data_IF_799795700890
#
_entry.id   IF_799795700890
#
_cell.length_a   1.000
_cell.length_b   1.000
_cell.length_c   1.000
_cell.angle_alpha   90.00
_cell.angle_beta   90.00
_cell.angle_gamma   90.00
#
_symmetry.space_group_name_H-M   'P 1'
#
loop_
_entity.id
_entity.type
_entity.pdbx_description
1 polymer ?
#
# COMPACT_ATOMS: atom_id res chain seq x y z
N UNK A 1 -12.42 -26.46 -8.11
CA UNK A 1 -13.03 -25.21 -8.89
C UNK A 1 -13.82 -24.11 -7.79
N UNK A 2 -13.13 -22.57 -8.88
CA UNK A 2 -13.59 -21.99 -8.05
C UNK A 2 -14.89 -21.84 -7.23
N UNK A 3 -15.15 -21.92 -6.09
CA UNK A 3 -16.26 -21.56 -5.13
C UNK A 3 -16.40 -20.12 -5.22
N UNK A 4 -17.02 -19.27 -6.35
CA UNK A 4 -17.55 -18.11 -6.38
C UNK A 4 -19.12 -18.32 -5.58
N UNK A 5 -19.17 -17.37 -5.19
CA UNK A 5 -21.05 -17.40 -4.59
C UNK A 5 -21.54 -17.14 -5.66
N UNK A 6 -22.76 -17.70 -5.58
CA UNK A 6 -24.05 -18.03 -6.19
C UNK A 6 -24.62 -16.47 -7.21
N UNK A 7 -24.63 -15.49 -6.26
CA UNK A 7 -24.68 -14.28 -6.51
C UNK A 7 -23.87 -13.43 -7.00
N UNK A 8 -22.51 -13.76 -6.95
CA UNK A 8 -21.36 -13.17 -7.95
C UNK A 8 -21.68 -12.96 -9.46
N UNK A 9 -21.74 -11.75 -9.85
CA UNK A 9 -21.86 -11.97 -11.32
C UNK A 9 -20.85 -12.59 -12.24
N UNK A 10 -21.10 -13.06 -12.99
CA UNK A 10 -20.45 -14.23 -13.79
C UNK A 10 -19.37 -13.97 -14.48
N UNK A 11 -18.98 -12.62 -14.45
CA UNK A 11 -17.68 -12.27 -15.26
C UNK A 11 -16.66 -12.16 -14.31
N UNK A 12 -16.93 -12.60 -12.78
CA UNK A 12 -15.75 -12.76 -11.75
C UNK A 12 -14.99 -13.94 -12.06
N UNK A 13 -15.50 -15.09 -12.54
CA UNK A 13 -14.94 -16.49 -12.89
C UNK A 13 -14.18 -16.28 -13.86
N UNK A 14 -13.91 -15.57 -14.72
CA UNK A 14 -12.57 -15.07 -15.40
C UNK A 14 -11.35 -13.84 -14.54
N UNK A 15 -12.01 -13.85 -13.82
CA UNK A 15 -10.67 -13.08 -12.91
C UNK A 15 -10.01 -14.34 -12.16
N UNK A 16 -8.60 -13.81 -12.08
CA UNK A 16 -7.85 -14.88 -11.22
C UNK A 16 -7.75 -13.85 -10.29
N UNK A 17 -7.74 -14.43 -9.19
CA UNK A 17 -7.39 -13.95 -7.54
C UNK A 17 -6.82 -13.10 -7.69
N UNK A 18 -6.18 -12.13 -6.85
CA UNK A 18 -4.82 -11.39 -6.42
C UNK A 18 -4.07 -12.28 -5.54
N UNK A 19 -3.17 -12.89 -5.60
CA UNK A 19 -2.31 -13.58 -5.35
C UNK A 19 -0.83 -11.87 -4.48
N UNK A 20 -0.56 -11.64 -2.92
CA UNK A 20 0.01 -10.55 -3.16
C UNK A 20 1.55 -11.09 -2.96
N UNK A 21 2.11 -10.44 -2.72
CA UNK A 21 3.88 -10.65 -2.05
C UNK A 21 4.05 -11.39 -0.80
N UNK A 22 4.52 -12.35 -0.40
CA UNK A 22 4.58 -13.16 0.94
C UNK A 22 4.92 -12.11 1.81
N UNK A 23 4.69 -11.80 3.00
CA UNK A 23 4.89 -11.19 3.84
C UNK A 23 5.83 -11.30 4.61
N UNK A 24 7.28 -10.59 5.00
CA UNK A 24 8.31 -10.77 5.72
C UNK A 24 8.50 -11.71 6.76
N UNK A 25 7.53 -11.53 7.09
CA UNK A 25 7.14 -12.56 8.91
C UNK A 25 6.55 -13.76 8.16
N UNK A 26 5.69 -14.04 7.50
CA UNK A 26 5.60 -15.36 6.61
C UNK A 26 6.67 -16.06 5.59
N UNK A 27 7.87 -15.23 5.27
CA UNK A 27 9.08 -16.07 4.95
C UNK A 27 9.60 -16.70 5.95
N UNK A 28 10.13 -15.21 6.77
CA UNK A 28 10.64 -15.39 7.95
C UNK A 28 10.68 -17.02 8.47
N UNK A 29 9.03 -17.20 9.20
CA UNK A 29 8.59 -18.13 9.67
C UNK A 29 8.74 -20.08 8.52
N UNK A 30 8.37 -19.56 7.03
CA UNK A 30 8.61 -21.13 6.79
C UNK A 30 10.04 -21.15 6.01
N UNK A 31 11.28 -20.28 6.04
CA UNK A 31 12.39 -20.64 6.25
C UNK A 31 13.40 -20.92 7.63
N UNK A 32 12.34 -20.55 8.51
CA UNK A 32 13.03 -21.25 10.22
C UNK A 32 14.61 -19.67 10.05
N UNK A 33 14.08 -18.69 10.05
CA UNK A 33 14.87 -17.65 9.99
C UNK A 33 14.36 -16.23 10.59
N UNK A 34 15.03 -15.57 11.28
CA UNK A 34 14.66 -14.60 11.62
C UNK A 34 14.35 -13.18 11.00
N UNK A 35 13.42 -12.36 10.81
CA UNK A 35 12.73 -11.45 9.70
C UNK A 35 14.12 -10.31 9.83
N UNK A 36 15.16 -10.24 10.93
CA UNK A 36 16.02 -8.93 10.82
C UNK A 36 17.03 -9.91 9.89
N UNK A 37 17.02 -11.03 9.21
CA UNK A 37 17.94 -11.27 8.10
C UNK A 37 17.52 -11.32 6.66
N UNK A 38 16.47 -10.90 6.42
CA UNK A 38 15.59 -11.05 5.16
C UNK A 38 15.52 -9.54 4.80
N UNK A 39 16.62 -9.67 3.74
CA UNK A 39 17.00 -7.87 3.03
C UNK A 39 15.82 -7.84 1.87
N UNK A 40 14.81 -6.97 1.95
CA UNK A 40 13.55 -6.91 1.37
C UNK A 40 13.58 -6.10 -0.25
N UNK A 41 13.90 -6.94 -1.24
CA UNK A 41 14.19 -6.58 -2.81
C UNK A 41 12.87 -6.62 -3.51
N UNK A 42 11.59 -7.42 -3.05
CA UNK A 42 10.17 -7.21 -3.79
C UNK A 42 9.49 -5.99 -3.29
N UNK A 43 8.37 -5.83 -4.18
CA UNK A 43 7.64 -4.52 -4.47
C UNK A 43 7.92 -3.72 -4.83
N UNK A 44 8.85 -3.35 -5.25
CA UNK A 44 9.77 -2.07 -6.17
C UNK A 44 9.42 -0.69 -4.95
N UNK A 45 9.75 -1.37 -3.45
CA UNK A 45 9.68 -0.42 -2.39
C UNK A 45 11.26 1.16 -2.44
N UNK A 46 10.73 2.13 -2.17
CA UNK A 46 12.22 2.63 -1.68
C UNK A 46 13.03 2.36 -0.66
N UNK A 47 14.30 2.33 -0.63
CA UNK A 47 14.71 1.65 0.78
C UNK A 47 15.24 2.91 0.96
N UNK A 48 15.27 4.37 0.47
CA UNK A 48 15.43 5.02 1.80
C UNK A 48 14.37 5.70 2.17
N UNK A 49 13.32 5.05 2.32
CA UNK A 49 11.94 5.38 3.03
C UNK A 49 11.73 6.63 2.66
N UNK A 50 9.98 6.94 3.53
CA UNK A 50 9.97 8.55 2.63
C UNK A 50 10.82 10.04 2.76
N UNK A 51 10.28 10.85 1.99
CA UNK A 51 10.99 11.94 2.16
C UNK A 51 10.84 12.84 3.86
N UNK A 52 12.03 13.46 4.55
CA UNK A 52 12.20 13.54 5.45
C UNK A 52 10.76 15.18 5.65
N UNK A 53 10.46 15.92 5.08
CA UNK A 53 9.48 16.70 4.81
C UNK A 53 7.99 16.08 4.66
N UNK A 54 8.08 15.01 4.38
CA UNK A 54 6.69 14.58 4.68
C UNK A 54 6.11 13.85 5.93
N UNK A 55 7.59 13.02 6.62
CA UNK A 55 7.39 12.71 8.09
C UNK A 55 7.02 14.24 9.01
N UNK A 56 7.96 14.72 8.45
CA UNK A 56 7.67 16.09 9.64
C UNK A 56 5.95 16.32 9.32
N UNK A 57 5.64 16.52 8.66
CA UNK A 57 3.89 16.96 8.18
C UNK A 57 3.14 15.81 8.57
N UNK A 58 3.45 14.63 8.55
CA UNK A 58 2.66 13.39 9.11
C UNK A 58 2.63 13.70 10.47
N UNK A 59 3.58 13.57 11.28
CA UNK A 59 3.66 13.90 12.80
C UNK A 59 2.81 15.00 12.99
N UNK A 60 3.11 15.80 12.53
CA UNK A 60 2.20 17.80 12.99
C UNK A 60 0.79 17.19 13.02
N UNK A 61 0.39 16.23 12.28
CA UNK A 61 -0.99 15.51 11.30
C UNK A 61 -1.52 14.64 12.70
N UNK A 62 -1.08 13.87 12.95
CA UNK A 62 -1.58 12.51 13.62
C UNK A 62 -2.68 12.87 14.53
N UNK A 63 -2.50 14.35 15.35
CA UNK A 63 -4.12 14.54 15.88
C UNK A 63 -5.66 14.76 15.07
N UNK A 64 -5.33 14.75 13.99
CA UNK A 64 -6.36 15.41 12.98
C UNK A 64 -6.43 13.82 12.15
N UNK A 65 -6.00 12.75 12.56
CA UNK A 65 -6.64 11.86 11.74
C UNK A 65 -7.93 11.27 11.94
N UNK A 66 -8.58 11.60 12.53
CA UNK A 66 -10.09 11.46 13.26
C UNK A 66 -11.06 12.02 12.66
N UNK A 67 -10.46 13.02 11.84
CA UNK A 67 -11.15 13.86 10.38
C UNK A 67 -11.08 13.13 9.24
N UNK A 68 -12.17 13.32 8.47
CA UNK A 68 -12.26 12.85 7.04
C UNK A 68 -11.13 13.86 6.25
N UNK A 69 -10.29 13.32 5.29
CA UNK A 69 -9.68 14.39 4.32
C UNK A 69 -10.51 14.86 3.63
N UNK A 70 -10.22 16.04 2.52
CA UNK A 70 -10.16 16.65 1.43
C UNK A 70 -10.90 15.78 0.50
N UNK A 71 -12.06 15.10 0.26
CA UNK A 71 -12.60 14.04 -0.76
C UNK A 71 -12.26 14.71 -2.11
N UNK A 72 -11.86 16.39 -2.47
CA UNK A 72 -11.52 16.47 -3.91
C UNK A 72 -9.88 16.32 -4.32
N UNK A 73 -9.40 16.32 -3.10
CA UNK A 73 -7.32 16.74 -3.03
C UNK A 73 -7.15 17.37 -3.65
N UNK A 74 -7.69 19.07 -2.82
CA UNK A 74 -7.95 20.33 -4.12
C UNK A 74 -6.24 20.77 -4.12
N UNK A 75 -5.82 20.84 -3.16
CA UNK A 75 -3.98 20.98 -2.49
C UNK A 75 -3.02 20.01 -3.26
N UNK A 76 -3.50 18.74 -3.08
CA UNK A 76 -2.61 18.02 -4.09
C UNK A 76 -2.51 18.23 -5.85
N UNK A 77 -3.69 18.36 -6.37
CA UNK A 77 -4.26 18.48 -7.55
C UNK A 77 -3.61 20.07 -8.06
N UNK A 78 -3.88 20.95 -7.15
CA UNK A 78 -3.20 21.95 -7.45
C UNK A 78 -1.43 22.05 -7.76
N UNK A 79 -0.98 21.43 -6.82
CA UNK A 79 0.41 21.68 -6.60
C UNK A 79 0.96 20.37 -7.61
N UNK A 80 0.63 19.72 -8.15
CA UNK A 80 0.95 18.81 -9.20
C UNK A 80 0.30 19.48 -10.85
N UNK A 81 -0.72 19.76 -11.00
CA UNK A 81 -0.54 21.25 -11.79
C UNK A 81 0.85 22.45 -12.14
N UNK A 82 0.83 22.86 -10.68
CA UNK A 82 2.33 23.98 -10.86
C UNK A 82 3.45 23.26 -11.08
N UNK A 83 3.50 21.75 -10.92
CA UNK A 83 5.06 20.58 -11.41
C UNK A 83 4.83 20.66 -12.50
N UNK A 84 3.51 20.10 -13.35
CA UNK A 84 3.45 19.18 -14.52
C UNK A 84 2.74 20.03 -15.49
N UNK A 85 1.84 21.18 -15.24
CA UNK A 85 1.03 21.56 -16.33
C UNK A 85 -0.29 20.93 -16.33
#
# INVERSE_FOLDING_TARGET
MKNIHPLARKCLERVAPYKPGKPIEEVARELGISPDNIIKLASNENLLGPSYKALKVIRKKMKELNFYPDDTCFYLKKKLSEIWG
#
